data_IF_458868834040
#
_entry.id   IF_458868834040
#
_cell.length_a   1.000
_cell.length_b   1.000
_cell.length_c   1.000
_cell.angle_alpha   90.00
_cell.angle_beta   90.00
_cell.angle_gamma   90.00
#
_symmetry.space_group_name_H-M   'P 1'
#
loop_
_entity.id
_entity.type
_entity.pdbx_description
1 polymer ?
#
# COMPACT_ATOMS: atom_id res chain seq x y z
N UNK A 1 -24.06 14.83 8.73
CA UNK A 1 -23.57 14.84 8.19
C UNK A 1 -21.77 14.86 8.39
N UNK A 2 -21.18 15.34 8.28
CA UNK A 2 -19.63 15.00 8.20
C UNK A 2 -19.65 13.82 9.18
N UNK A 3 -20.12 13.58 9.90
CA UNK A 3 -19.69 12.16 10.68
C UNK A 3 -19.75 10.93 10.16
N UNK A 4 -20.39 10.85 8.98
CA UNK A 4 -20.36 9.54 8.41
C UNK A 4 -19.16 9.06 7.87
N UNK A 5 -18.27 9.51 8.22
CA UNK A 5 -16.45 8.71 7.55
C UNK A 5 -15.88 8.74 8.80
N UNK A 6 -16.77 8.78 10.37
CA UNK A 6 -15.75 8.48 11.31
C UNK A 6 -15.47 7.36 11.23
N UNK A 7 -16.51 6.30 10.86
CA UNK A 7 -15.80 4.52 10.35
C UNK A 7 -15.31 4.37 9.95
N UNK A 8 -15.66 5.01 8.71
CA UNK A 8 -14.75 4.47 7.45
C UNK A 8 -13.79 5.67 7.10
N UNK A 9 -13.46 5.82 7.77
CA UNK A 9 -12.40 7.22 7.44
C UNK A 9 -11.89 7.28 5.98
N UNK A 10 -11.23 6.12 5.82
CA UNK A 10 -10.59 6.12 4.46
C UNK A 10 -11.43 5.42 3.53
N UNK A 11 -12.43 5.39 2.80
CA UNK A 11 -12.93 5.04 2.19
C UNK A 11 -12.66 5.66 0.73
N UNK A 12 -11.72 4.90 -0.29
CA UNK A 12 -11.24 5.60 -1.18
C UNK A 12 -12.12 5.50 -2.58
N UNK A 13 -13.49 5.37 -2.35
CA UNK A 13 -14.75 5.56 -3.43
C UNK A 13 -15.27 6.85 -3.36
N UNK A 14 -14.86 7.52 -2.33
CA UNK A 14 -15.26 8.64 -1.81
C UNK A 14 -14.62 9.86 -1.68
N UNK A 15 -13.39 9.42 -1.74
CA UNK A 15 -12.01 10.47 -1.13
C UNK A 15 -12.23 11.03 -2.13
N UNK A 16 -11.75 12.41 -1.98
CA UNK A 16 -11.26 13.36 -3.27
C UNK A 16 -10.18 13.24 -3.86
N UNK A 17 -9.16 13.74 -4.22
CA UNK A 17 -8.45 13.58 -5.41
C UNK A 17 -7.10 13.81 -3.95
N UNK A 18 -7.19 15.16 -2.80
CA UNK A 18 -6.47 15.60 -2.13
C UNK A 18 -6.25 14.12 -1.31
N UNK A 19 -7.06 14.05 -0.85
CA UNK A 19 -7.30 12.65 0.15
C UNK A 19 -6.78 11.40 -0.34
N UNK A 20 -6.88 11.16 -1.52
CA UNK A 20 -6.04 9.98 -1.94
C UNK A 20 -4.52 10.33 -2.28
N UNK A 21 -4.33 11.22 -2.40
CA UNK A 21 -2.58 12.04 -3.10
C UNK A 21 -2.11 11.38 -1.36
N UNK A 22 -2.63 12.28 -0.26
CA UNK A 22 -2.29 12.27 1.06
C UNK A 22 -2.26 10.67 1.49
N UNK A 23 -3.30 10.43 1.64
CA UNK A 23 -3.28 8.63 1.78
C UNK A 23 -1.86 7.66 1.00
N UNK A 24 -1.86 8.31 -0.50
CA UNK A 24 -0.50 7.73 -1.29
C UNK A 24 0.86 8.08 -0.54
N UNK A 25 1.40 9.45 0.09
CA UNK A 25 2.15 9.77 0.41
C UNK A 25 2.94 8.95 1.50
N UNK A 26 1.70 8.86 2.34
CA UNK A 26 1.83 8.41 3.85
C UNK A 26 2.27 6.62 3.54
N UNK A 27 1.46 6.23 2.85
CA UNK A 27 1.88 4.55 2.51
C UNK A 27 3.46 4.47 1.59
N UNK A 28 3.91 5.68 1.14
CA UNK A 28 5.31 5.62 0.10
C UNK A 28 5.96 6.02 1.34
N UNK A 29 5.71 6.98 2.34
CA UNK A 29 6.55 7.41 3.30
C UNK A 29 7.13 6.39 4.35
N UNK A 30 5.75 5.37 4.25
CA UNK A 30 5.86 4.19 5.34
C UNK A 30 6.69 2.94 4.76
N UNK A 31 6.57 2.57 3.21
CA UNK A 31 7.41 1.78 2.88
C UNK A 31 8.87 2.49 3.13
N UNK A 32 9.19 3.21 2.53
CA UNK A 32 10.12 4.01 2.53
C UNK A 32 11.12 3.71 3.93
N UNK A 33 10.15 4.16 5.20
CA UNK A 33 10.87 3.35 6.40
C UNK A 33 11.04 2.21 6.65
N UNK A 34 10.47 1.28 6.24
CA UNK A 34 10.68 0.02 5.82
C UNK A 34 11.85 -0.21 5.20
N UNK A 35 11.82 -0.10 3.70
CA UNK A 35 13.31 -0.35 3.21
C UNK A 35 14.39 0.01 3.89
N UNK A 36 14.25 1.56 4.51
CA UNK A 36 15.48 2.06 5.30
C UNK A 36 15.88 1.38 6.13
N UNK A 37 14.89 0.21 7.01
CA UNK A 37 15.05 -0.41 8.12
C UNK A 37 15.47 -1.65 7.81
N UNK A 38 15.32 -2.60 6.93
CA UNK A 38 15.33 -3.47 6.62
C UNK A 38 16.75 -3.63 6.02
N UNK A 39 17.20 -4.95 6.53
CA UNK A 39 18.83 -5.65 6.15
C UNK A 39 18.65 -5.76 4.48
N UNK A 40 17.77 -6.11 3.97
CA UNK A 40 17.57 -6.34 2.68
C UNK A 40 17.25 -5.76 1.88
N UNK A 41 16.56 -4.34 2.32
CA UNK A 41 16.17 -2.96 1.71
C UNK A 41 14.51 -3.49 0.88
N UNK A 42 13.89 -4.33 1.22
CA UNK A 42 13.10 -4.95 0.41
C UNK A 42 11.54 -4.74 1.06
N UNK A 43 10.67 -4.52 0.25
CA UNK A 43 9.81 -3.84 0.53
C UNK A 43 8.50 -4.52 -0.47
N UNK A 44 7.13 -4.81 -0.32
CA UNK A 44 6.37 -5.45 -1.22
C UNK A 44 4.96 -5.19 -1.41
N UNK A 45 4.13 -5.14 -2.08
CA UNK A 45 2.71 -5.24 -1.84
C UNK A 45 2.32 -5.83 -0.25
N UNK A 46 3.07 -6.35 -0.27
CA UNK A 46 2.36 -6.93 1.55
C UNK A 46 2.26 -6.12 2.77
N UNK A 47 3.51 -5.27 2.51
CA UNK A 47 3.89 -3.79 3.65
C UNK A 47 3.02 -2.40 3.08
N UNK A 48 2.34 -3.06 1.79
CA UNK A 48 1.56 -1.49 1.58
C UNK A 48 0.43 -2.00 2.15
N UNK A 49 -0.22 -3.23 2.12
CA UNK A 49 -1.29 -4.07 2.60
C UNK A 49 -1.46 -3.95 4.38
N UNK A 50 -0.67 -3.64 4.59
CA UNK A 50 -0.58 -3.79 6.13
C UNK A 50 -0.49 -2.29 6.67
N UNK A 51 0.08 -1.39 5.91
CA UNK A 51 -0.31 0.12 5.97
C UNK A 51 -1.79 0.56 5.70
N UNK A 52 -2.09 -0.19 4.58
CA UNK A 52 -3.56 0.43 4.93
C UNK A 52 -4.30 -0.64 5.45
N UNK A 53 -4.35 -1.45 6.17
CA UNK A 53 -5.10 -2.09 6.90
C UNK A 53 -4.80 -1.30 8.54
N UNK A 54 -3.63 -0.76 8.84
CA UNK A 54 -3.40 -0.32 9.99
C UNK A 54 -4.14 1.31 10.15
N UNK A 55 -4.19 1.71 8.80
CA UNK A 55 -4.51 3.34 8.70
C UNK A 55 -5.95 3.19 8.73
N UNK A 56 -6.70 2.28 8.76
CA UNK A 56 -8.45 2.00 8.54
C UNK A 56 -8.39 2.29 7.02
N UNK A 57 -7.82 2.22 6.35
CA UNK A 57 -8.43 2.49 4.81
C UNK A 57 -9.50 1.70 4.36
N UNK A 58 -10.42 2.10 4.19
CA UNK A 58 -11.40 1.11 3.75
C UNK A 58 -11.63 1.09 2.40
N UNK A 59 -10.63 0.21 1.49
CA UNK A 59 -10.99 -0.39 -0.25
C UNK A 59 -12.23 -1.16 -0.29
N UNK A 60 -12.91 -1.01 -0.29
CA UNK A 60 -14.11 -1.55 -0.80
C UNK A 60 -13.94 -3.13 -1.88
N UNK A 61 -13.46 -3.04 -2.57
CA UNK A 61 -13.03 -3.88 -3.52
C UNK A 61 -11.25 -4.06 -4.04
N UNK A 62 -11.02 -5.44 -3.94
CA UNK A 62 -10.11 -6.02 -4.19
C UNK A 62 -8.99 -5.20 -5.47
N UNK A 63 -9.86 -5.31 -6.57
CA UNK A 63 -9.24 -4.24 -7.53
C UNK A 63 -8.99 -3.09 -7.21
N UNK A 64 -9.37 -2.39 -7.02
CA UNK A 64 -9.24 -0.94 -6.29
C UNK A 64 -7.93 -0.96 -5.42
N UNK A 65 -8.06 -1.64 -4.03
CA UNK A 65 -6.75 -1.82 -3.66
C UNK A 65 -5.89 -1.93 -4.30
N UNK A 66 -5.42 -2.98 -5.25
CA UNK A 66 -4.38 -3.69 -5.74
C UNK A 66 -3.89 -2.54 -6.78
N UNK A 67 -4.84 -1.37 -7.36
CA UNK A 67 -4.53 -0.70 -7.97
C UNK A 67 -4.15 0.16 -7.56
N UNK A 68 -4.49 0.94 -6.28
CA UNK A 68 -3.63 2.23 -5.49
C UNK A 68 -2.42 1.07 -5.10
N UNK A 69 -2.31 0.14 -4.84
CA UNK A 69 -0.98 -0.27 -4.32
C UNK A 69 0.03 0.01 -5.23
N UNK A 70 -0.18 -0.43 -6.81
CA UNK A 70 0.50 -0.60 -7.61
C UNK A 70 0.79 0.56 -8.33
N UNK A 71 0.10 1.54 -8.04
CA UNK A 71 0.47 3.46 -8.43
C UNK A 71 1.55 3.75 -6.99
N UNK A 72 1.61 3.00 -6.06
CA UNK A 72 3.21 3.83 -5.15
C UNK A 72 4.10 3.13 -5.48
N UNK A 73 4.10 1.80 -6.83
CA UNK A 73 5.20 1.10 -6.55
C UNK A 73 5.77 1.43 -8.08
N UNK A 74 4.74 1.95 -8.93
CA UNK A 74 4.77 2.21 -10.24
C UNK A 74 5.86 3.88 -10.54
N UNK A 75 5.93 4.27 -9.85
CA UNK A 75 6.85 5.64 -9.23
C UNK A 75 8.39 5.52 -9.73
N UNK A 76 9.02 6.45 -9.32
CA UNK A 76 10.18 6.70 -9.73
C UNK A 76 11.01 6.37 -8.31
N UNK A 77 10.35 6.18 -7.10
CA UNK A 77 10.81 6.04 -5.49
C UNK A 77 11.31 4.43 -5.72
N UNK A 78 10.94 3.61 -5.99
CA UNK A 78 11.11 2.15 -5.96
C UNK A 78 11.36 1.58 -7.12
N UNK A 79 12.42 0.36 -7.33
CA UNK A 79 12.84 -0.22 -8.51
C UNK A 79 12.44 -1.67 -7.90
N UNK A 80 11.57 -2.30 -9.27
CA UNK A 80 11.54 -3.72 -8.91
C UNK A 80 12.91 -4.68 -9.07
N UNK A 81 13.69 -5.44 -7.90
CA UNK A 81 14.42 -6.29 -7.39
C UNK A 81 14.20 -7.99 -8.25
N UNK A 82 12.58 -8.20 -8.19
CA UNK A 82 12.60 -9.64 -8.69
C UNK A 82 11.53 -9.99 -7.80
N UNK A 83 10.96 -11.20 -7.55
CA UNK A 83 9.82 -11.71 -6.51
C UNK A 83 9.87 -12.42 -5.05
N UNK A 84 9.04 -12.40 -4.84
CA UNK A 84 8.95 -13.36 -2.95
C UNK A 84 7.85 -13.67 -3.33
N UNK A 85 7.80 -14.67 -2.03
CA UNK A 85 6.19 -15.10 -1.75
C UNK A 85 5.50 -13.86 -0.72
N UNK A 86 4.03 -13.99 -1.50
CA UNK A 86 3.38 -13.55 -0.56
C UNK A 86 3.07 -14.00 1.12
N UNK A 87 3.06 -13.23 2.87
CA UNK A 87 2.81 -13.57 3.42
C UNK A 87 1.32 -13.58 4.06
N UNK A 88 0.78 -13.11 3.36
CA UNK A 88 -0.76 -12.72 3.39
C UNK A 88 -1.48 -14.08 3.32
N UNK A 89 -2.10 -14.37 4.15
CA UNK A 89 -2.95 -16.02 4.14
C UNK A 89 -3.50 -15.62 2.99
N UNK A 90 -4.50 -14.64 2.50
CA UNK A 90 -5.37 -14.59 1.48
C UNK A 90 -4.48 -14.84 0.47
N UNK A 91 -3.24 -14.39 0.06
CA UNK A 91 -2.39 -14.77 -1.44
C UNK A 91 -2.24 -16.40 -1.38
N UNK A 92 -2.65 -17.12 -0.63
CA UNK A 92 -1.63 -18.19 -0.24
C UNK A 92 -0.63 -18.77 -1.21
N UNK A 93 0.51 -17.90 -0.60
CA UNK A 93 2.13 -18.27 -0.99
C UNK A 93 1.74 -17.66 -2.52
N UNK A 94 1.30 -16.55 -3.37
CA UNK A 94 1.62 -16.17 -4.02
C UNK A 94 2.62 -15.59 -4.52
N UNK A 95 3.23 -16.09 -5.21
CA UNK A 95 4.43 -14.78 -6.02
C UNK A 95 4.18 -13.47 -6.15
N UNK A 96 4.90 -12.66 -5.88
CA UNK A 96 4.48 -11.12 -5.61
C UNK A 96 6.01 -10.44 -6.22
N UNK A 97 5.80 -9.44 -6.80
CA UNK A 97 7.04 -8.55 -6.78
C UNK A 97 8.16 -7.89 -5.61
N UNK A 98 8.78 -7.93 -5.56
CA UNK A 98 9.68 -6.98 -4.65
C UNK A 98 10.31 -6.10 -5.46
N UNK A 99 10.36 -4.84 -4.07
CA UNK A 99 10.97 -3.61 -4.67
C UNK A 99 11.70 -2.97 -3.42
N UNK A 100 12.93 -2.15 -4.31
CA UNK A 100 13.67 -1.65 -3.30
C UNK A 100 13.80 -0.38 -3.70
N UNK A 101 15.11 0.63 -2.87
CA UNK A 101 14.46 2.13 -3.08
C UNK A 101 16.05 2.19 -3.88
N UNK A 102 15.19 3.24 -5.10
CA UNK A 102 15.83 3.07 -6.13
C UNK A 102 16.68 4.37 -6.23
#
# INVERSE_FOLDING_TARGET
MANRNRSTRYNLKSYSNSERQTTMRRMVSYLRTLANRRSSGVVTADDAHTFLTREGVNIGQVRTRLSFINSAFSGEMFERTGTTRSTRPQAKGRAISAYTLA
#
